data_IF_125063714623
#
_entry.id   IF_125063714623
#
_cell.length_a   1.000
_cell.length_b   1.000
_cell.length_c   1.000
_cell.angle_alpha   90.00
_cell.angle_beta   90.00
_cell.angle_gamma   90.00
#
_symmetry.space_group_name_H-M   'P 1'
#
loop_
_entity.id
_entity.type
_entity.pdbx_description
1 polymer ?
#
# COMPACT_ATOMS: atom_id res chain seq x y z
N UNK A 1 -24.88 -33.67 21.38
CA UNK A 1 -23.51 -34.37 21.61
C UNK A 1 -23.03 -34.42 22.53
N UNK A 2 -23.80 -33.54 23.64
CA UNK A 2 -23.66 -33.75 25.06
C UNK A 2 -23.74 -34.55 26.03
N UNK A 3 -25.55 -35.57 25.43
CA UNK A 3 -25.66 -37.05 25.88
C UNK A 3 -24.77 -38.35 26.17
N UNK A 4 -23.54 -37.99 25.26
CA UNK A 4 -22.66 -39.13 24.85
C UNK A 4 -21.53 -39.27 25.82
N UNK A 5 -20.81 -38.22 26.23
CA UNK A 5 -19.66 -37.63 27.14
C UNK A 5 -18.55 -37.81 26.34
N UNK A 6 -17.78 -38.42 26.91
CA UNK A 6 -16.06 -39.32 26.53
C UNK A 6 -16.20 -39.84 25.21
N UNK A 7 -17.65 -40.31 24.68
CA UNK A 7 -17.56 -41.51 23.68
C UNK A 7 -18.19 -40.63 22.66
N UNK A 8 -18.77 -39.48 22.47
CA UNK A 8 -18.64 -38.60 21.23
C UNK A 8 -17.87 -38.82 20.13
N UNK A 9 -17.99 -38.80 18.65
CA UNK A 9 -17.43 -38.66 17.90
C UNK A 9 -17.89 -37.32 16.68
N UNK A 10 -17.47 -36.62 16.82
CA UNK A 10 -17.51 -34.86 16.17
C UNK A 10 -16.92 -35.42 14.80
N UNK A 11 -17.36 -35.06 13.48
CA UNK A 11 -16.98 -34.91 12.47
C UNK A 11 -17.11 -33.77 12.02
N UNK A 12 -16.47 -33.04 11.25
CA UNK A 12 -16.41 -31.90 10.62
C UNK A 12 -15.55 -31.36 9.11
N UNK A 13 -16.45 -31.23 8.26
CA UNK A 13 -16.01 -31.71 6.80
C UNK A 13 -16.74 -30.21 6.22
N UNK A 14 -15.64 -29.56 5.33
CA UNK A 14 -16.00 -28.10 4.55
C UNK A 14 -14.95 -27.79 4.16
N UNK A 15 -14.92 -27.12 3.07
CA UNK A 15 -13.93 -26.52 2.05
C UNK A 15 -13.26 -25.28 2.85
N UNK A 16 -12.59 -24.74 3.09
CA UNK A 16 -12.17 -23.67 3.56
C UNK A 16 -12.75 -21.88 2.49
N UNK A 17 -12.45 -21.17 3.37
CA UNK A 17 -13.20 -19.58 2.92
C UNK A 17 -11.76 -18.83 2.81
N UNK A 18 -12.24 -18.03 3.17
CA UNK A 18 -11.03 -16.54 3.56
C UNK A 18 -10.03 -17.24 4.92
N UNK A 19 -8.98 -16.83 4.52
CA UNK A 19 -7.88 -17.31 5.50
C UNK A 19 -7.92 -16.07 6.80
N UNK A 20 -7.80 -16.69 8.06
CA UNK A 20 -8.23 -16.42 8.98
C UNK A 20 -9.54 -16.32 10.08
N UNK A 21 -10.53 -16.37 8.62
CA UNK A 21 -12.10 -16.22 8.91
C UNK A 21 -12.52 -17.73 8.83
N UNK A 22 -12.01 -18.22 8.28
CA UNK A 22 -12.83 -19.97 7.97
C UNK A 22 -12.78 -20.86 9.40
N UNK A 23 -13.57 -21.27 9.54
CA UNK A 23 -13.73 -22.57 10.43
C UNK A 23 -12.97 -23.49 10.40
N UNK A 24 -13.20 -24.05 9.11
CA UNK A 24 -12.40 -25.13 9.16
C UNK A 24 -11.13 -25.36 9.31
N UNK A 25 -10.48 -23.85 8.68
CA UNK A 25 -9.15 -23.42 8.96
C UNK A 25 -8.57 -23.85 10.45
N UNK A 26 -9.46 -23.17 11.18
CA UNK A 26 -9.43 -23.39 12.50
C UNK A 26 -9.14 -24.45 13.42
N UNK A 27 -10.34 -25.03 13.10
CA UNK A 27 -10.17 -26.85 13.26
C UNK A 27 -8.99 -27.74 12.76
N UNK A 28 -8.79 -27.35 11.80
CA UNK A 28 -7.47 -28.33 11.14
C UNK A 28 -6.66 -27.52 11.77
N UNK A 29 -5.99 -26.22 12.18
CA UNK A 29 -5.05 -25.90 13.25
C UNK A 29 -5.00 -26.49 14.38
N UNK A 30 -6.05 -26.69 14.98
CA UNK A 30 -6.33 -27.11 16.02
C UNK A 30 -5.86 -28.96 16.59
N UNK A 31 -6.30 -29.02 15.48
CA UNK A 31 -6.01 -30.46 15.10
C UNK A 31 -4.09 -31.26 15.17
N UNK A 32 -4.07 -32.59 15.27
CA UNK A 32 -2.83 -32.98 14.80
C UNK A 32 -2.22 -32.39 13.32
N UNK A 33 -2.58 -31.64 12.10
CA UNK A 33 -2.68 -31.42 10.98
C UNK A 33 -2.04 -32.26 10.05
N UNK A 34 -2.80 -33.30 9.90
CA UNK A 34 -2.19 -34.58 8.72
C UNK A 34 -2.28 -34.01 7.36
N UNK A 35 -1.13 -34.37 6.92
CA UNK A 35 -1.21 -34.35 5.16
C UNK A 35 -1.37 -35.76 4.82
N UNK A 36 -1.59 -35.86 3.23
CA UNK A 36 -1.24 -37.30 3.00
C UNK A 36 -0.01 -36.86 2.19
N UNK A 37 0.95 -37.72 2.11
CA UNK A 37 1.96 -37.79 1.80
C UNK A 37 2.17 -39.45 0.78
N UNK A 38 2.70 -39.29 -0.61
CA UNK A 38 2.97 -40.15 -1.58
C UNK A 38 4.63 -40.10 -1.61
N UNK A 39 4.90 -40.80 -1.77
CA UNK A 39 6.18 -41.53 -2.46
C UNK A 39 6.70 -41.27 -4.06
N UNK A 40 7.77 -40.39 -4.27
CA UNK A 40 7.81 -40.33 -5.92
C UNK A 40 8.11 -42.12 -6.59
N UNK A 41 7.35 -42.43 -7.69
CA UNK A 41 7.69 -43.67 -7.90
C UNK A 41 9.81 -43.44 -8.78
N UNK A 42 9.95 -42.68 -9.49
CA UNK A 42 11.47 -42.98 -9.56
C UNK A 42 12.23 -42.60 -8.39
N UNK A 43 12.12 -41.68 -7.12
CA UNK A 43 13.18 -41.42 -6.40
C UNK A 43 12.96 -41.62 -5.44
N UNK A 44 11.87 -42.13 -4.78
CA UNK A 44 11.24 -42.50 -3.54
C UNK A 44 11.39 -41.66 -2.30
N UNK A 45 11.29 -40.35 -2.67
CA UNK A 45 11.30 -39.07 -2.54
C UNK A 45 9.85 -38.53 -1.78
N UNK A 46 9.55 -38.84 -0.42
CA UNK A 46 8.10 -38.36 -0.10
C UNK A 46 7.82 -36.98 0.38
N UNK A 47 6.61 -36.60 -0.74
CA UNK A 47 6.04 -35.32 -0.37
C UNK A 47 4.70 -35.48 -0.46
N UNK A 48 3.92 -34.24 -0.68
CA UNK A 48 2.51 -33.94 -0.95
C UNK A 48 2.36 -33.63 -1.87
N UNK A 49 1.38 -33.23 -2.87
CA UNK A 49 0.67 -33.11 -4.26
C UNK A 49 0.27 -31.72 -3.66
N UNK A 50 1.07 -30.66 -4.06
CA UNK A 50 0.57 -29.58 -4.38
C UNK A 50 0.64 -28.73 -5.68
N UNK A 51 -0.17 -27.62 -5.91
CA UNK A 51 -0.72 -27.48 -7.37
C UNK A 51 0.44 -26.24 -7.98
N UNK A 52 1.79 -25.83 -7.52
CA UNK A 52 3.13 -25.23 -7.85
C UNK A 52 3.64 -26.00 -8.44
N UNK A 53 2.99 -27.63 -8.26
CA UNK A 53 4.33 -28.82 -8.98
C UNK A 53 3.67 -29.21 -10.23
N UNK A 54 2.71 -28.53 -10.60
CA UNK A 54 1.78 -28.65 -11.57
C UNK A 54 2.06 -28.19 -13.51
N UNK A 55 2.91 -28.84 -13.93
CA UNK A 55 3.02 -27.94 -15.10
C UNK A 55 2.78 -28.77 -16.66
N UNK A 56 2.25 -27.80 -17.70
CA UNK A 56 1.81 -27.81 -18.83
C UNK A 56 2.03 -26.85 -20.15
N UNK A 57 2.11 -27.52 -21.03
CA UNK A 57 3.29 -26.56 -22.11
C UNK A 57 1.80 -25.15 -22.60
N UNK A 58 2.39 -24.14 -22.59
CA UNK A 58 1.23 -22.40 -22.88
C UNK A 58 0.28 -23.03 -22.39
N UNK A 59 -1.10 -22.82 -23.50
CA UNK A 59 -2.55 -23.04 -24.05
C UNK A 59 -2.92 -24.62 -24.05
N UNK A 60 -2.07 -25.74 -23.67
CA UNK A 60 -2.56 -26.80 -23.74
C UNK A 60 -2.66 -27.75 -22.07
N UNK A 61 -3.94 -27.53 -21.30
CA UNK A 61 -3.56 -27.88 -19.82
C UNK A 61 -3.90 -29.52 -20.52
N UNK A 62 -4.03 -30.24 -21.27
CA UNK A 62 -4.10 -31.59 -21.73
C UNK A 62 -3.06 -32.21 -21.84
N UNK A 63 -1.28 -31.34 -21.72
CA UNK A 63 -0.19 -31.96 -21.52
C UNK A 63 0.01 -31.82 -19.89
N UNK A 64 -1.10 -31.61 -18.94
CA UNK A 64 -0.61 -31.51 -17.62
C UNK A 64 0.19 -32.32 -16.81
N UNK A 65 1.00 -32.68 -16.19
CA UNK A 65 1.96 -33.31 -15.29
C UNK A 65 2.56 -32.70 -13.97
N UNK A 66 2.41 -33.96 -13.62
CA UNK A 66 3.07 -33.35 -11.84
C UNK A 66 4.68 -33.54 -11.31
N UNK A 67 5.44 -32.44 -11.19
CA UNK A 67 6.50 -32.70 -11.06
C UNK A 67 7.29 -33.10 -9.42
N UNK A 68 8.34 -33.65 -9.66
CA UNK A 68 8.80 -34.20 -8.08
C UNK A 68 9.11 -33.07 -7.92
N UNK A 69 9.06 -32.32 -6.33
CA UNK A 69 9.77 -31.70 -5.81
C UNK A 69 11.44 -31.77 -5.72
N UNK A 70 11.91 -33.30 -5.41
CA UNK A 70 13.15 -33.98 -5.28
C UNK A 70 13.78 -34.02 -6.46
N UNK A 71 13.69 -34.96 -7.17
CA UNK A 71 13.96 -35.16 -8.83
C UNK A 71 13.81 -34.42 -9.77
N UNK A 72 12.83 -33.76 -9.97
CA UNK A 72 12.35 -32.90 -11.04
C UNK A 72 11.70 -33.98 -12.21
N UNK A 73 11.47 -34.81 -11.74
CA UNK A 73 10.36 -35.81 -12.93
C UNK A 73 9.38 -36.02 -12.92
N UNK A 74 8.78 -35.74 -14.47
CA UNK A 74 7.42 -35.21 -14.50
C UNK A 74 6.90 -36.99 -14.26
N UNK A 75 5.46 -36.54 -13.46
CA UNK A 75 4.82 -37.67 -13.66
C UNK A 75 3.51 -37.76 -14.41
N UNK A 76 2.73 -38.69 -15.37
CA UNK A 76 1.87 -38.86 -15.86
C UNK A 76 0.60 -39.07 -14.50
N UNK A 77 -0.81 -39.03 -15.55
CA UNK A 77 -1.62 -39.64 -14.33
C UNK A 77 -1.60 -40.89 -13.69
N UNK A 78 -1.19 -42.23 -14.16
CA UNK A 78 -1.26 -43.17 -14.06
C UNK A 78 0.12 -43.48 -12.55
N UNK A 79 0.93 -43.17 -13.06
CA UNK A 79 2.59 -42.58 -11.95
C UNK A 79 1.96 -41.97 -10.23
N UNK A 80 1.16 -41.02 -10.79
CA UNK A 80 0.42 -40.37 -9.75
C UNK A 80 -0.81 -40.68 -9.11
N UNK A 81 -2.04 -42.04 -9.67
CA UNK A 81 -2.83 -42.37 -9.41
C UNK A 81 -2.09 -43.90 -8.30
N UNK A 82 -0.83 -44.65 -9.46
CA UNK A 82 -0.28 -45.51 -8.60
C UNK A 82 0.85 -44.95 -6.73
N UNK A 83 1.17 -43.72 -7.23
CA UNK A 83 1.62 -43.29 -5.81
C UNK A 83 0.26 -42.63 -4.92
N UNK A 84 -0.09 -42.49 -5.23
CA UNK A 84 -1.56 -42.11 -4.00
C UNK A 84 -2.25 -43.42 -3.38
N UNK A 85 -2.27 -44.27 -3.98
CA UNK A 85 -2.62 -45.35 -3.76
C UNK A 85 -1.77 -45.99 -2.48
N UNK A 86 -0.72 -46.02 -2.92
CA UNK A 86 0.10 -46.41 -2.00
C UNK A 86 1.22 -45.37 -0.65
N UNK A 87 -0.05 -44.14 -0.72
CA UNK A 87 0.34 -43.14 0.09
C UNK A 87 -0.27 -43.25 1.28
N UNK A 88 0.37 -42.38 2.53
CA UNK A 88 0.02 -42.31 4.25
C UNK A 88 -0.42 -40.80 4.36
N UNK A 89 -0.91 -40.69 5.34
CA UNK A 89 -1.20 -39.82 6.55
C UNK A 89 -0.24 -39.60 7.40
N UNK A 90 0.50 -38.53 7.70
CA UNK A 90 1.35 -37.64 8.49
C UNK A 90 1.10 -36.77 9.23
N UNK A 91 1.24 -36.80 10.25
CA UNK A 91 0.69 -35.60 11.26
C UNK A 91 2.11 -34.76 11.20
N UNK A 92 1.67 -33.78 11.36
CA UNK A 92 2.74 -32.44 11.32
C UNK A 92 2.55 -31.69 12.41
N UNK A 93 1.61 -31.47 13.54
CA UNK A 93 1.07 -31.18 14.62
C UNK A 93 0.48 -32.08 15.70
N UNK A 94 1.39 -31.21 16.71
CA UNK A 94 0.37 -32.43 18.17
C UNK A 94 -1.02 -31.75 18.16
N UNK A 95 -1.75 -32.90 18.70
CA UNK A 95 -2.80 -32.98 19.40
C UNK A 95 -3.82 -33.83 19.97
N UNK A 96 -4.25 -33.65 21.04
CA UNK A 96 -4.93 -34.62 22.12
C UNK A 96 -6.45 -35.01 21.56
N UNK A 97 -6.62 -35.90 21.07
CA UNK A 97 -7.92 -36.43 20.64
C UNK A 97 -8.50 -35.55 19.33
N UNK A 98 -7.68 -35.13 18.73
CA UNK A 98 -8.18 -34.30 17.66
C UNK A 98 -7.50 -34.27 16.13
N UNK A 99 -7.75 -35.51 15.84
CA UNK A 99 -7.16 -35.61 14.52
C UNK A 99 -7.66 -34.63 13.69
N UNK A 100 -6.88 -33.99 11.97
CA UNK A 100 -7.36 -33.23 11.30
C UNK A 100 -6.49 -33.60 10.24
N UNK A 101 -7.30 -33.23 8.61
CA UNK A 101 -6.72 -33.93 7.74
C UNK A 101 -7.20 -33.00 6.32
N UNK A 102 -6.05 -32.59 5.98
CA UNK A 102 -6.19 -31.78 4.62
C UNK A 102 -6.01 -32.48 3.40
N UNK A 103 -7.05 -32.66 2.40
CA UNK A 103 -7.16 -32.89 0.91
C UNK A 103 -7.39 -32.14 0.03
N UNK A 104 -6.77 -31.91 -0.57
CA UNK A 104 -6.87 -31.56 -2.44
C UNK A 104 -7.40 -32.02 -3.31
N UNK A 105 -7.85 -31.66 -4.85
CA UNK A 105 -8.12 -32.34 -5.41
C UNK A 105 -7.01 -32.89 -6.49
N UNK A 106 -5.73 -32.72 -6.53
CA UNK A 106 -4.51 -33.37 -6.96
C UNK A 106 -4.59 -35.58 -6.40
N UNK A 107 -5.11 -35.13 -5.13
CA UNK A 107 -5.73 -36.68 -5.01
C UNK A 107 -6.96 -37.44 -5.36
N UNK A 108 -7.13 -36.86 -6.44
CA UNK A 108 -8.53 -37.53 -6.96
C UNK A 108 -7.74 -38.64 -7.74
N UNK A 109 -8.35 -39.42 -7.84
CA UNK A 109 -8.57 -40.97 -8.83
C UNK A 109 -9.00 -40.44 -10.32
N UNK A 110 -10.28 -39.71 -9.70
CA UNK A 110 -11.19 -39.91 -10.82
C UNK A 110 -10.66 -38.57 -11.74
N UNK A 111 -10.14 -37.86 -11.25
CA UNK A 111 -9.53 -36.28 -12.43
C UNK A 111 -8.26 -36.82 -12.41
N UNK A 112 -8.17 -36.09 -14.11
CA UNK A 112 -6.93 -35.81 -14.72
C UNK A 112 -6.15 -34.80 -14.36
N UNK A 113 -4.90 -34.46 -14.40
CA UNK A 113 -4.23 -33.11 -14.33
C UNK A 113 -4.50 -32.25 -15.34
N UNK A 114 -4.76 -32.68 -16.21
CA UNK A 114 -5.63 -31.45 -17.62
C UNK A 114 -6.33 -31.17 -17.54
N UNK A 115 -7.80 -31.67 -16.82
CA UNK A 115 -9.01 -31.53 -16.26
C UNK A 115 -8.93 -30.28 -15.26
N UNK A 116 -8.26 -30.40 -14.30
CA UNK A 116 -7.75 -29.64 -13.33
C UNK A 116 -6.99 -28.58 -13.55
N UNK A 117 -6.11 -28.70 -14.43
CA UNK A 117 -5.59 -26.99 -15.55
C UNK A 117 -6.37 -26.70 -16.18
N UNK A 118 -7.14 -27.62 -16.80
CA UNK A 118 -8.47 -26.73 -18.03
C UNK A 118 -9.13 -25.80 -16.68
N UNK A 119 -9.53 -26.64 -15.58
CA UNK A 119 -10.20 -25.42 -14.64
C UNK A 119 -10.04 -24.47 -13.87
N UNK A 120 -8.63 -24.47 -13.73
CA UNK A 120 -7.53 -23.42 -13.63
C UNK A 120 -7.88 -22.10 -14.14
N UNK A 121 -7.86 -22.38 -15.76
CA UNK A 121 -7.55 -21.45 -17.12
C UNK A 121 -9.01 -20.87 -17.05
N UNK A 122 -9.81 -21.52 -16.67
CA UNK A 122 -11.28 -21.16 -17.01
C UNK A 122 -11.21 -20.25 -15.94
N UNK A 123 -10.94 -20.38 -14.82
CA UNK A 123 -11.50 -19.40 -13.19
C UNK A 123 -10.33 -18.40 -13.46
N UNK A 124 -9.31 -18.61 -13.62
CA UNK A 124 -8.58 -17.39 -14.01
C UNK A 124 -8.88 -16.25 -15.21
N UNK A 125 -9.35 -16.82 -16.28
CA UNK A 125 -10.21 -15.78 -17.24
C UNK A 125 -11.30 -15.49 -17.06
N UNK A 126 -12.13 -15.85 -15.90
CA UNK A 126 -13.17 -15.33 -15.60
C UNK A 126 -12.90 -14.48 -14.01
N UNK A 127 -11.92 -14.61 -13.68
CA UNK A 127 -11.81 -13.69 -12.48
C UNK A 127 -11.74 -14.46 -11.08
N UNK A 128 -12.24 -15.90 -11.26
CA UNK A 128 -13.25 -16.75 -10.11
C UNK A 128 -11.54 -17.36 -9.30
N UNK A 129 -10.30 -16.83 -9.09
CA UNK A 129 -9.48 -18.06 -8.55
C UNK A 129 -9.85 -18.31 -7.20
N UNK A 130 -10.48 -17.50 -6.34
CA UNK A 130 -10.79 -17.89 -5.11
C UNK A 130 -11.51 -19.49 -4.99
N UNK A 131 -12.71 -19.55 -6.30
CA UNK A 131 -13.06 -20.84 -5.82
C UNK A 131 -12.02 -21.91 -6.33
N UNK A 132 -11.28 -21.62 -6.96
CA UNK A 132 -9.84 -22.67 -7.30
C UNK A 132 -9.34 -23.30 -5.79
N UNK A 133 -8.95 -21.66 -5.49
CA UNK A 133 -8.12 -22.36 -3.80
C UNK A 133 -8.85 -23.52 -2.76
N UNK A 134 -10.00 -22.29 -2.43
CA UNK A 134 -10.99 -22.91 -1.88
C UNK A 134 -11.21 -24.42 -1.77
N UNK A 135 -12.19 -24.77 -3.44
CA UNK A 135 -12.83 -26.06 -3.31
C UNK A 135 -11.44 -27.24 -4.06
N UNK A 136 -11.04 -26.71 -5.08
CA UNK A 136 -9.82 -27.54 -5.66
C UNK A 136 -8.69 -27.98 -4.93
N UNK A 137 -7.70 -26.68 -4.45
CA UNK A 137 -6.81 -26.84 -3.32
C UNK A 137 -7.21 -27.06 -1.95
N UNK A 138 -8.60 -26.85 -1.60
CA UNK A 138 -8.78 -26.99 -0.19
C UNK A 138 -7.89 -26.36 0.82
N UNK A 139 -7.62 -25.02 0.32
CA UNK A 139 -6.85 -23.96 1.03
C UNK A 139 -7.84 -22.80 1.23
N UNK A 140 -7.41 -21.81 2.29
CA UNK A 140 -7.87 -20.95 2.25
C UNK A 140 -7.48 -19.42 1.26
N UNK A 141 -8.64 -18.98 0.53
CA UNK A 141 -8.17 -17.40 0.31
C UNK A 141 -7.52 -16.41 0.57
N UNK A 142 -6.97 -16.43 -0.22
CA UNK A 142 -5.95 -14.81 0.52
C UNK A 142 -6.12 -13.77 -0.54
N UNK A 143 -7.52 -12.73 -0.19
CA UNK A 143 -7.33 -11.74 -0.83
C UNK A 143 -6.18 -10.83 -1.06
N UNK A 144 -5.60 -10.87 -2.58
CA UNK A 144 -4.42 -10.32 -2.73
C UNK A 144 -5.22 -8.56 -2.71
N UNK A 145 -5.18 -7.78 -1.30
CA UNK A 145 -5.46 -6.82 -1.70
C UNK A 145 -4.66 -5.80 -2.79
N UNK A 146 -5.43 -5.16 -3.06
CA UNK A 146 -5.25 -3.89 -3.79
C UNK A 146 -3.67 -2.96 -3.60
N UNK A 147 -3.13 -4.29 -3.82
CA UNK A 147 -1.30 -3.84 -3.55
C UNK A 147 -0.57 -2.44 -4.33
N UNK A 148 0.10 -1.93 -4.30
CA UNK A 148 1.12 -1.80 -5.09
C UNK A 148 2.36 -2.28 -5.39
N UNK A 149 3.04 -2.81 -6.27
CA UNK A 149 4.40 -3.27 -6.29
C UNK A 149 5.18 -2.08 -6.05
N UNK A 150 6.18 -2.62 -4.96
CA UNK A 150 7.15 -2.19 -3.93
C UNK A 150 8.27 -1.27 -5.69
N UNK A 151 8.69 -2.84 -5.97
CA UNK A 151 9.91 -3.13 -7.54
C UNK A 151 9.30 -2.18 -8.76
N UNK A 152 8.17 -1.56 -8.75
CA UNK A 152 7.35 -1.00 -9.97
C UNK A 152 7.45 0.41 -9.53
N UNK A 153 7.47 0.78 -8.15
CA UNK A 153 7.78 2.36 -7.78
C UNK A 153 9.28 2.38 -7.68
N UNK A 154 10.23 0.82 -6.97
CA UNK A 154 11.70 1.48 -7.56
C UNK A 154 12.35 1.82 -8.62
N UNK A 155 11.99 1.08 -9.61
CA UNK A 155 12.20 0.78 -10.57
C UNK A 155 11.58 2.80 -11.18
N UNK A 156 11.23 3.20 -11.14
CA UNK A 156 10.70 4.60 -11.94
C UNK A 156 11.09 5.85 -10.85
N UNK A 157 12.55 5.78 -10.04
CA UNK A 157 12.84 6.81 -9.47
C UNK A 157 13.49 7.83 -10.64
N UNK A 158 13.68 8.94 -9.96
CA UNK A 158 14.19 10.11 -11.22
C UNK A 158 14.95 10.72 -10.60
N UNK A 159 16.60 11.43 -10.96
CA UNK A 159 17.42 12.39 -10.89
C UNK A 159 17.03 13.57 -10.59
N UNK A 160 16.61 13.92 -8.96
CA UNK A 160 16.32 15.59 -9.24
C UNK A 160 17.75 16.08 -8.98
N UNK A 161 17.74 16.78 -9.44
CA UNK A 161 18.83 18.24 -8.94
C UNK A 161 18.80 18.34 -7.38
N UNK A 162 20.22 19.17 -7.28
CA UNK A 162 20.00 20.12 -6.12
C UNK A 162 18.98 21.14 -5.60
N UNK A 163 18.26 21.33 -6.83
CA UNK A 163 17.23 22.05 -6.48
C UNK A 163 15.92 21.39 -6.74
N UNK A 164 14.66 21.61 -6.42
CA UNK A 164 13.75 21.28 -6.34
C UNK A 164 12.75 21.65 -8.33
N UNK A 165 11.83 20.39 -9.06
CA UNK A 165 11.53 20.46 -9.92
C UNK A 165 11.14 21.66 -9.91
N UNK A 166 11.15 22.85 -11.54
CA UNK A 166 10.28 23.71 -11.26
C UNK A 166 9.15 23.34 -11.95
N UNK A 167 8.55 22.22 -12.28
CA UNK A 167 7.17 21.56 -11.87
C UNK A 167 6.69 22.34 -10.92
N UNK A 168 6.98 22.13 -9.47
CA UNK A 168 6.64 22.13 -7.92
C UNK A 168 6.27 23.67 -7.89
N UNK A 169 4.94 24.02 -7.73
CA UNK A 169 3.82 25.08 -7.72
C UNK A 169 3.42 25.54 -6.38
N UNK A 170 3.64 24.29 -5.37
CA UNK A 170 3.20 24.48 -4.04
C UNK A 170 3.98 23.10 -3.60
N UNK A 171 4.65 23.79 -1.90
CA UNK A 171 5.17 22.86 -1.36
C UNK A 171 4.05 22.36 0.24
N UNK A 172 3.88 20.93 0.58
CA UNK A 172 3.25 21.27 1.81
C UNK A 172 4.08 19.71 2.61
N UNK A 173 3.72 19.61 4.00
CA UNK A 173 4.34 18.70 4.83
C UNK A 173 3.73 17.66 5.89
N UNK A 174 3.75 17.02 5.54
CA UNK A 174 2.88 15.70 6.44
C UNK A 174 4.01 15.26 7.31
N UNK A 175 3.71 15.39 8.72
CA UNK A 175 4.68 14.52 10.03
C UNK A 175 3.47 13.94 10.81
N UNK A 176 4.28 12.88 11.13
CA UNK A 176 4.00 11.93 11.76
C UNK A 176 5.12 11.96 13.31
N UNK A 177 4.26 11.75 14.26
CA UNK A 177 4.84 11.33 15.59
C UNK A 177 5.30 10.02 16.05
N UNK A 178 6.55 9.68 16.56
CA UNK A 178 6.76 8.66 17.22
C UNK A 178 7.38 8.63 18.12
N UNK A 179 7.82 8.27 18.92
CA UNK A 179 8.02 7.61 20.58
C UNK A 179 9.62 8.32 20.83
N UNK A 180 10.57 8.02 19.44
CA UNK A 180 11.78 8.63 19.82
C UNK A 180 12.35 9.47 18.33
N UNK A 181 11.20 9.79 17.51
CA UNK A 181 11.06 11.02 16.54
C UNK A 181 10.61 11.43 15.81
N UNK A 182 10.46 12.54 15.21
CA UNK A 182 9.88 12.74 13.84
C UNK A 182 9.65 12.32 12.45
N UNK A 183 8.71 11.68 11.79
CA UNK A 183 8.80 11.51 10.35
C UNK A 183 8.50 12.44 9.13
N UNK A 184 8.72 13.22 8.87
CA UNK A 184 8.01 14.00 8.13
C UNK A 184 8.46 13.89 6.39
N UNK A 185 7.26 13.98 5.26
CA UNK A 185 7.31 14.02 4.17
C UNK A 185 7.16 15.42 3.54
N UNK A 186 8.12 15.85 2.54
CA UNK A 186 7.50 17.47 2.18
C UNK A 186 7.30 16.89 0.52
N UNK A 187 6.01 17.18 0.28
CA UNK A 187 5.10 17.54 -0.88
C UNK A 187 5.28 18.21 -2.05
N UNK A 188 5.97 18.42 -3.12
CA UNK A 188 5.69 19.43 -3.91
C UNK A 188 4.34 19.03 -4.76
N UNK A 189 3.89 19.51 -5.56
CA UNK A 189 2.51 19.58 -6.53
C UNK A 189 2.54 20.44 -7.00
N UNK A 190 2.54 20.19 -8.60
CA UNK A 190 2.37 21.18 -10.10
C UNK A 190 1.04 21.01 -10.50
N UNK A 191 1.06 21.00 -11.18
CA UNK A 191 -0.36 20.99 -12.10
C UNK A 191 -1.16 19.62 -12.23
N UNK A 192 -2.53 19.98 -12.22
CA UNK A 192 -3.31 18.73 -12.42
C UNK A 192 -2.92 17.60 -10.95
N UNK A 193 -2.38 18.32 -10.14
CA UNK A 193 -1.95 17.58 -8.74
C UNK A 193 -1.02 16.41 -8.69
N UNK A 194 -0.14 16.60 -10.08
CA UNK A 194 0.98 15.99 -9.95
C UNK A 194 2.30 16.24 -8.88
N UNK A 195 2.67 15.08 -8.83
CA UNK A 195 3.11 15.41 -7.05
C UNK A 195 4.87 14.96 -7.22
N UNK A 196 5.90 15.56 -6.38
CA UNK A 196 7.38 15.48 -6.29
C UNK A 196 6.99 15.17 -4.61
N UNK A 197 7.97 13.80 -4.71
CA UNK A 197 8.52 13.66 -2.77
C UNK A 197 9.85 14.26 -2.66
N UNK A 198 9.61 15.48 -2.47
CA UNK A 198 10.85 16.08 -2.47
C UNK A 198 11.66 16.40 -1.31
N UNK A 199 11.32 15.65 -0.55
CA UNK A 199 12.28 15.36 0.61
C UNK A 199 11.36 14.33 1.29
N UNK A 200 12.03 13.46 2.12
CA UNK A 200 11.61 12.33 3.49
C UNK A 200 12.60 12.25 4.69
N UNK A 201 12.64 12.83 5.63
CA UNK A 201 13.66 13.32 6.58
C UNK A 201 13.10 12.69 8.44
N UNK A 202 13.76 11.90 8.62
CA UNK A 202 13.75 11.39 9.94
C UNK A 202 14.63 12.25 10.77
N UNK A 203 13.82 13.22 11.89
CA UNK A 203 14.21 13.81 12.68
C UNK A 203 14.63 13.17 14.57
N UNK A 204 15.44 12.37 14.34
CA UNK A 204 15.78 11.70 15.63
C UNK A 204 15.72 12.68 17.19
N UNK A 205 15.20 12.09 17.81
CA UNK A 205 15.17 12.67 18.99
C UNK A 205 13.77 12.21 19.85
N UNK A 206 13.83 12.67 21.73
CA UNK A 206 12.29 12.48 21.98
C UNK A 206 11.51 13.67 21.96
N UNK A 207 10.27 13.62 21.62
CA UNK A 207 9.28 14.20 20.91
C UNK A 207 8.74 15.10 22.11
N UNK A 208 9.31 14.68 23.34
CA UNK A 208 8.85 15.49 24.54
C UNK A 208 9.82 16.99 25.34
N UNK A 209 11.44 16.40 23.98
CA UNK A 209 11.93 17.38 24.46
C UNK A 209 11.69 18.56 23.37
N UNK A 210 12.00 19.87 23.65
CA UNK A 210 11.74 21.26 22.63
C UNK A 210 12.89 20.94 21.41
N UNK A 211 14.12 20.18 21.85
CA UNK A 211 15.34 19.95 20.67
C UNK A 211 15.10 19.77 19.03
N UNK A 212 13.66 18.40 19.50
CA UNK A 212 13.34 17.51 17.95
C UNK A 212 12.05 18.84 17.48
N UNK A 213 11.22 19.70 18.04
CA UNK A 213 10.53 20.73 17.26
C UNK A 213 11.28 21.92 16.98
N UNK A 214 12.77 22.40 17.24
CA UNK A 214 13.29 23.46 16.88
C UNK A 214 13.99 22.75 15.68
N UNK A 215 14.57 21.70 15.84
CA UNK A 215 15.39 21.00 14.26
C UNK A 215 14.11 21.05 13.04
N UNK A 216 12.37 20.42 13.78
CA UNK A 216 11.52 20.74 12.68
C UNK A 216 11.37 22.21 12.28
N UNK A 217 11.47 23.18 13.13
CA UNK A 217 11.62 24.40 12.43
C UNK A 217 12.00 24.60 11.46
N UNK A 218 13.42 24.61 11.40
CA UNK A 218 14.65 24.38 10.47
C UNK A 218 14.57 24.21 9.50
N UNK A 219 13.60 22.88 9.00
CA UNK A 219 13.02 22.00 8.09
C UNK A 219 12.04 22.85 7.41
N UNK A 220 11.01 23.11 8.16
CA UNK A 220 9.56 23.44 7.94
C UNK A 220 9.64 25.14 7.53
N UNK A 221 10.47 25.95 7.90
CA UNK A 221 10.32 27.35 7.70
C UNK A 221 11.65 27.72 7.07
N UNK A 222 12.49 26.88 6.66
CA UNK A 222 13.07 27.36 5.54
C UNK A 222 12.84 27.72 4.28
N UNK A 223 13.66 28.41 3.29
CA UNK A 223 12.80 28.81 2.05
C UNK A 223 14.10 27.46 1.11
N UNK A 224 13.43 27.86 0.04
CA UNK A 224 14.02 26.21 -1.18
C UNK A 224 14.00 27.13 -2.35
N UNK A 225 14.68 26.41 -2.92
CA UNK A 225 14.99 26.82 -4.39
C UNK A 225 14.65 26.37 -5.38
N UNK A 226 13.94 26.86 -6.55
CA UNK A 226 13.59 25.63 -7.53
C UNK A 226 14.49 25.91 -8.47
N UNK A 227 14.78 24.61 -9.89
CA UNK A 227 15.60 25.04 -10.67
C UNK A 227 15.62 25.86 -11.97
N UNK A 228 14.54 26.66 -12.01
CA UNK A 228 14.45 27.93 -12.31
C UNK A 228 14.44 29.05 -11.73
N UNK A 229 14.81 29.04 -10.47
CA UNK A 229 15.69 30.49 -9.51
C UNK A 229 13.88 30.45 -8.90
N UNK A 230 13.10 29.94 -8.51
CA UNK A 230 11.97 30.51 -7.43
C UNK A 230 12.41 30.15 -6.16
N UNK A 231 12.29 31.15 -5.43
CA UNK A 231 12.07 30.68 -3.95
C UNK A 231 10.79 29.78 -4.08
N UNK A 232 10.76 28.82 -3.09
CA UNK A 232 9.02 28.02 -2.68
C UNK A 232 10.18 27.74 -1.24
N UNK A 233 8.31 28.04 -0.05
CA UNK A 233 8.52 27.85 1.01
C UNK A 233 7.11 26.58 1.41
N UNK A 234 7.69 25.80 2.23
CA UNK A 234 6.45 25.20 2.57
C UNK A 234 4.85 25.38 3.03
N UNK A 235 3.99 25.43 2.34
CA UNK A 235 2.74 26.65 2.40
C UNK A 235 2.07 26.10 3.62
N UNK A 236 2.02 25.04 3.90
CA UNK A 236 1.25 24.57 5.41
C UNK A 236 1.97 22.86 5.72
N UNK A 237 1.45 22.73 6.88
CA UNK A 237 2.08 21.29 7.65
C UNK A 237 0.91 21.01 8.49
N UNK A 238 0.84 19.47 7.93
CA UNK A 238 -0.74 18.38 9.06
C UNK A 238 0.55 17.86 9.90
N UNK A 239 0.22 17.20 11.25
CA UNK A 239 1.38 17.39 12.25
C UNK A 239 -0.03 16.25 13.04
N UNK A 240 0.55 14.59 12.86
CA UNK A 240 -0.63 13.83 13.37
C UNK A 240 -0.34 14.27 15.08
N UNK A 241 -1.77 14.04 15.63
CA UNK A 241 -1.77 13.77 16.72
C UNK A 241 -2.22 12.34 17.71
N UNK A 242 -2.04 11.90 16.95
CA UNK A 242 -2.33 10.19 17.90
C UNK A 242 -1.11 10.05 18.93
N UNK A 243 0.07 10.64 18.53
CA UNK A 243 1.06 10.26 19.89
C UNK A 243 1.40 11.80 20.33
N UNK A 244 1.69 11.50 21.83
CA UNK A 244 2.55 13.03 22.35
C UNK A 244 1.26 13.97 21.79
N UNK A 245 -0.04 14.16 21.97
CA UNK A 245 -0.73 14.87 21.61
C UNK A 245 -1.02 15.85 22.49
N UNK A 246 -0.54 16.11 23.88
CA UNK A 246 -0.22 17.41 24.27
C UNK A 246 1.17 18.26 23.71
N UNK A 247 1.70 17.58 23.52
CA UNK A 247 3.29 18.31 23.06
C UNK A 247 2.57 19.11 21.61
N UNK A 248 2.37 17.89 20.52
CA UNK A 248 1.83 18.51 19.27
C UNK A 248 0.31 19.95 19.54
N UNK A 249 0.25 19.59 20.56
CA UNK A 249 -0.68 20.90 20.61
C UNK A 249 -0.37 22.26 20.78
N UNK A 250 0.72 22.11 21.86
CA UNK A 250 0.80 23.25 22.76
C UNK A 250 2.35 23.65 20.96
N UNK A 251 2.89 23.18 20.40
CA UNK A 251 3.38 23.25 19.27
C UNK A 251 3.28 23.89 18.18
N UNK A 252 1.75 23.29 17.51
CA UNK A 252 0.52 23.84 16.82
C UNK A 252 -0.17 25.32 16.95
N UNK A 253 -0.28 25.18 18.70
CA UNK A 253 -0.85 26.67 18.69
C UNK A 253 0.27 27.66 18.77
N UNK A 254 1.66 27.20 18.97
CA UNK A 254 2.71 28.25 19.02
C UNK A 254 2.93 28.79 17.54
N UNK A 255 2.43 28.13 16.86
CA UNK A 255 2.97 28.26 15.07
C UNK A 255 1.83 28.11 13.86
N UNK A 256 0.27 29.05 14.79
CA UNK A 256 -1.12 29.18 14.19
C UNK A 256 -0.74 29.79 12.75
N UNK A 257 -0.71 30.71 13.61
CA UNK A 257 0.28 31.84 11.99
C UNK A 257 0.69 31.61 10.82
N UNK A 258 1.34 30.03 11.28
CA UNK A 258 2.51 29.66 9.99
C UNK A 258 1.71 28.42 9.09
N UNK A 259 0.39 28.26 9.50
CA UNK A 259 -0.39 27.35 8.91
C UNK A 259 0.15 25.87 9.13
N UNK A 260 0.54 25.93 10.73
CA UNK A 260 0.32 24.27 11.10
C UNK A 260 -0.59 23.89 12.13
N UNK A 261 -1.18 22.58 11.09
CA UNK A 261 -2.38 21.81 11.10
C UNK A 261 -1.95 20.92 12.26
N UNK A 262 -3.35 20.54 13.40
CA UNK A 262 -3.03 18.92 14.21
C UNK A 262 -4.17 18.43 13.08
N UNK A 263 -3.77 17.91 12.74
CA UNK A 263 -4.76 16.23 12.04
C UNK A 263 -4.63 15.22 13.26
N UNK A 264 -5.84 14.46 12.91
CA UNK A 264 -6.16 13.05 13.72
C UNK A 264 -6.70 11.77 12.71
N UNK A 265 -6.25 10.79 12.39
CA UNK A 265 -6.20 9.99 11.11
C UNK A 265 -8.41 9.44 12.14
N UNK A 266 -8.96 9.29 10.82
CA UNK A 266 -10.16 8.60 11.21
C UNK A 266 -10.45 7.54 10.44
N UNK A 267 -10.56 6.41 10.81
CA UNK A 267 -10.85 4.97 10.13
C UNK A 267 -12.25 4.98 9.83
N UNK A 268 -12.74 4.39 8.66
CA UNK A 268 -13.78 3.75 8.02
C UNK A 268 -14.12 4.56 6.16
N UNK A 269 -15.07 3.49 6.15
CA UNK A 269 -15.62 4.09 4.52
C UNK A 269 -16.14 5.15 4.52
N UNK A 270 -16.23 5.74 3.12
CA UNK A 270 -16.85 6.72 2.84
C UNK A 270 -16.57 8.06 3.73
N UNK A 271 -15.38 7.91 4.30
CA UNK A 271 -15.09 9.75 5.10
C UNK A 271 -14.81 10.58 4.23
N UNK A 272 -14.88 11.75 4.48
CA UNK A 272 -14.16 13.00 4.12
C UNK A 272 -12.79 12.77 4.09
N UNK A 273 -12.10 13.41 3.31
CA UNK A 273 -10.63 13.24 2.93
C UNK A 273 -9.79 14.04 4.35
N UNK A 274 -10.81 14.95 4.33
CA UNK A 274 -10.56 16.20 5.20
C UNK A 274 -11.58 16.38 5.53
N UNK A 275 -12.15 16.27 6.97
CA UNK A 275 -13.70 16.85 7.92
C UNK A 275 -13.30 18.02 8.70
N UNK A 276 -14.77 18.60 8.32
CA UNK A 276 -14.89 19.38 9.23
C UNK A 276 -14.05 19.73 11.17
N UNK A 277 -13.13 21.01 11.09
CA UNK A 277 -12.25 20.93 12.01
C UNK A 277 -12.97 20.97 13.95
N UNK A 278 -12.97 20.45 14.73
CA UNK A 278 -13.37 20.68 15.82
C UNK A 278 -12.40 21.33 16.75
N UNK A 279 -12.84 22.29 17.11
CA UNK A 279 -12.31 23.30 18.63
C UNK A 279 -11.74 22.30 19.95
N UNK A 280 -10.64 21.71 19.79
CA UNK A 280 -10.66 21.21 20.85
C UNK A 280 -10.34 21.68 22.37
N UNK A 281 -11.21 21.82 23.45
CA UNK A 281 -11.31 22.84 24.76
C UNK A 281 -10.02 22.80 25.62
N UNK A 282 -9.16 21.16 25.12
CA UNK A 282 -7.20 21.36 25.81
C UNK A 282 -6.71 22.47 25.18
N UNK A 283 -6.49 21.99 24.20
CA UNK A 283 -5.52 22.97 23.50
C UNK A 283 -5.77 24.42 23.38
N UNK A 284 -7.16 24.89 22.82
CA UNK A 284 -7.81 25.83 22.01
C UNK A 284 -7.30 26.06 20.43
N UNK A 285 -7.29 24.54 19.83
CA UNK A 285 -6.68 24.53 18.70
C UNK A 285 -7.64 23.91 18.01
N UNK A 286 -7.63 24.12 16.51
CA UNK A 286 -8.60 23.77 15.44
C UNK A 286 -7.80 21.85 15.45
N UNK A 287 -8.56 20.96 15.69
CA UNK A 287 -8.34 19.61 15.42
C UNK A 287 -8.85 19.18 14.02
N UNK A 288 -8.02 19.06 12.77
CA UNK A 288 -9.06 18.56 11.32
C UNK A 288 -9.23 16.63 11.77
N UNK A 289 -10.21 16.25 11.58
CA UNK A 289 -10.32 14.75 11.22
C UNK A 289 -10.26 14.63 9.83
N UNK A 290 -8.93 13.78 9.59
CA UNK A 290 -8.55 12.98 8.30
C UNK A 290 -8.99 11.86 7.99
N UNK A 291 -10.06 11.13 7.04
CA UNK A 291 -10.48 9.95 6.98
C UNK A 291 -9.03 8.98 5.73
N UNK A 292 -8.77 8.44 7.03
CA UNK A 292 -6.87 7.76 6.47
C UNK A 292 -7.62 6.93 5.30
N UNK A 293 -9.09 6.36 5.68
CA UNK A 293 -8.71 5.46 4.28
C UNK A 293 -9.02 5.88 3.13
N UNK A 294 -9.80 6.66 3.21
CA UNK A 294 -10.09 7.81 1.89
C UNK A 294 -8.92 8.41 1.08
N UNK A 295 -8.16 8.96 1.84
CA UNK A 295 -6.59 9.35 1.51
C UNK A 295 -5.99 8.49 1.12
N UNK A 296 -6.05 7.06 1.94
CA UNK A 296 -4.99 6.17 0.85
C UNK A 296 -5.50 5.22 -0.23
N UNK A 297 -6.87 5.69 -0.16
CA UNK A 297 -7.17 5.31 -1.54
C UNK A 297 -6.40 6.10 -2.58
N UNK A 298 -6.70 7.26 -2.41
CA UNK A 298 -6.21 8.50 -3.47
C UNK A 298 -4.50 8.27 -3.34
N UNK A 299 -3.57 8.32 -2.39
CA UNK A 299 -2.19 7.74 -2.71
C UNK A 299 -1.80 6.30 -3.61
N UNK A 300 -3.19 5.39 -3.08
CA UNK A 300 -2.80 3.91 -3.80
C UNK A 300 -3.09 3.82 -5.37
N UNK A 301 -4.18 5.06 -5.75
CA UNK A 301 -4.63 5.22 -6.83
C UNK A 301 -3.85 5.73 -7.57
N UNK A 302 -2.96 7.10 -7.01
CA UNK A 302 -1.87 7.45 -7.89
C UNK A 302 -0.47 7.04 -8.11
N UNK A 303 -0.32 6.37 -7.03
CA UNK A 303 0.56 5.48 -7.29
C UNK A 303 0.76 4.22 -8.06
N UNK A 304 0.00 4.02 -8.87
CA UNK A 304 -0.80 3.31 -9.93
C UNK A 304 -0.15 3.81 -11.72
N UNK A 305 -0.48 4.95 -11.38
CA UNK A 305 -0.17 5.73 -12.49
C UNK A 305 0.83 5.28 -13.04
N UNK A 306 1.62 4.89 -13.95
CA UNK A 306 2.73 5.35 -14.78
C UNK A 306 3.45 5.66 -15.67
N UNK A 307 2.44 6.75 -15.89
CA UNK A 307 3.43 8.16 -16.90
C UNK A 307 3.12 8.85 -16.39
N UNK A 308 3.96 9.79 -16.66
CA UNK A 308 4.11 11.11 -15.98
C UNK A 308 2.78 12.17 -16.61
N UNK A 309 2.68 12.77 -15.48
CA UNK A 309 1.18 13.78 -15.92
C UNK A 309 0.19 14.21 -14.44
N UNK A 310 -1.10 13.99 -14.85
CA UNK A 310 -2.15 14.63 -13.92
C UNK A 310 -2.01 13.32 -12.57
N UNK A 311 -1.74 13.49 -11.36
CA UNK A 311 -1.77 12.80 -10.44
C UNK A 311 -0.86 11.97 -10.38
N UNK A 312 0.54 11.87 -11.07
CA UNK A 312 1.42 10.93 -11.67
C UNK A 312 2.58 11.31 -9.58
N UNK A 313 2.89 10.11 -9.47
CA UNK A 313 3.94 10.41 -8.19
C UNK A 313 5.73 10.51 -8.68
N UNK A 314 5.77 11.72 -8.48
CA UNK A 314 7.71 11.50 -8.74
C UNK A 314 8.45 11.18 -7.47
N UNK A 315 9.25 10.53 -7.60
CA UNK A 315 10.26 10.03 -6.73
C UNK A 315 12.05 10.58 -7.34
N UNK A 316 12.58 10.92 -6.51
CA UNK A 316 13.98 11.16 -6.33
C UNK A 316 15.05 9.79 -6.07
N UNK A 317 15.98 9.31 -7.15
CA UNK A 317 16.73 8.18 -6.98
C UNK A 317 17.96 8.19 -5.63
N UNK A 318 17.58 8.78 -4.51
CA UNK A 318 18.10 9.04 -3.29
C UNK A 318 17.64 8.51 -2.52
N UNK A 319 15.94 7.58 -2.35
CA UNK A 319 14.93 6.99 -1.69
C UNK A 319 15.65 6.15 -1.42
N UNK A 320 15.60 5.82 -0.13
CA UNK A 320 15.95 4.25 0.36
C UNK A 320 14.63 3.60 -0.07
N UNK A 321 15.36 1.81 -0.29
CA UNK A 321 14.26 1.27 -0.70
C UNK A 321 13.10 1.07 0.25
N UNK A 322 13.56 1.23 1.89
CA UNK A 322 12.62 1.15 3.38
C UNK A 322 11.27 2.19 2.93
N UNK A 323 11.53 3.25 2.48
CA UNK A 323 10.82 4.30 1.59
C UNK A 323 9.46 3.80 0.70
N UNK A 324 9.60 3.07 -0.37
CA UNK A 324 8.99 2.08 -0.79
C UNK A 324 8.23 1.16 -0.37
N UNK A 325 8.71 0.33 0.67
CA UNK A 325 8.29 -0.81 1.93
C UNK A 325 7.35 -0.40 2.47
N UNK A 326 7.42 1.02 3.18
CA UNK A 326 6.77 1.98 4.47
C UNK A 326 5.67 2.22 3.44
N UNK A 327 5.83 2.96 2.46
CA UNK A 327 4.68 3.91 1.59
C UNK A 327 3.51 2.86 1.11
N UNK A 328 3.90 1.18 0.96
CA UNK A 328 3.66 0.40 0.52
C UNK A 328 2.89 -0.36 1.29
N UNK A 329 3.44 -0.23 2.84
CA UNK A 329 3.06 -1.08 4.44
C UNK A 329 1.87 -1.48 3.96
N UNK A 330 0.40 -1.10 3.86
CA UNK A 330 -0.93 -1.57 3.80
C UNK A 330 -1.63 -2.00 2.46
N UNK A 331 -2.43 -2.61 2.60
CA UNK A 331 -3.03 -3.18 1.76
C UNK A 331 -5.06 -3.36 1.77
N UNK A 332 -5.62 -2.74 0.54
CA UNK A 332 -7.33 -2.92 1.20
C UNK A 332 -7.82 -3.97 0.77
N UNK A 333 -8.20 -4.79 2.31
CA UNK A 333 -8.93 -6.14 1.72
C UNK A 333 -9.91 -6.32 2.01
N UNK A 334 -11.15 -7.31 1.56
CA UNK A 334 -12.47 -7.42 1.93
C UNK A 334 -12.42 -8.16 3.37
N UNK A 335 -13.03 -7.81 4.71
CA UNK A 335 -13.66 -8.52 5.68
C UNK A 335 -15.18 -8.67 5.97
N UNK A 336 -15.38 -9.71 6.25
CA UNK A 336 -16.68 -10.10 6.30
C UNK A 336 -17.29 -9.35 8.17
N UNK A 337 -17.78 -8.44 8.48
CA UNK A 337 -17.98 -8.09 9.68
C UNK A 337 -19.63 -8.40 9.90
N UNK A 338 -20.02 -9.43 10.66
CA UNK A 338 -21.49 -9.97 10.96
C UNK A 338 -21.97 -10.10 9.40
N UNK A 339 -21.37 -11.14 8.39
CA UNK A 339 -21.91 -11.20 7.09
C UNK A 339 -21.89 -10.11 6.28
N UNK A 340 -22.12 -9.02 6.59
CA UNK A 340 -21.55 -7.98 5.37
C UNK A 340 -19.89 -7.62 4.85
N UNK A 341 -19.78 -7.86 3.92
CA UNK A 341 -18.54 -7.27 3.31
C UNK A 341 -18.51 -6.11 3.80
N UNK A 342 -16.82 -5.59 4.68
CA UNK A 342 -16.54 -4.34 4.17
C UNK A 342 -14.79 -4.63 4.08
N UNK A 343 -14.46 -3.18 2.92
CA UNK A 343 -13.61 -2.85 3.11
C UNK A 343 -12.31 -2.51 4.07
N UNK A 344 -11.30 -2.65 4.38
CA UNK A 344 -10.54 -2.18 5.61
C UNK A 344 -8.96 -2.43 5.39
N UNK A 345 -8.40 -1.38 5.02
CA UNK A 345 -7.01 -1.57 5.48
C UNK A 345 -5.86 -2.77 6.35
N UNK A 346 -5.82 -3.05 5.90
CA UNK A 346 -4.70 -4.26 6.40
C UNK A 346 -3.33 -3.75 6.45
N UNK A 347 -2.28 -3.77 7.58
CA UNK A 347 -1.07 -3.58 7.66
C UNK A 347 -0.23 -4.54 7.14
N UNK A 348 0.47 -4.52 6.35
CA UNK A 348 1.34 -6.17 5.89
C UNK A 348 2.85 -5.74 6.51
N UNK A 349 3.32 -4.72 6.74
CA UNK A 349 4.89 -4.43 7.51
C UNK A 349 4.19 -3.39 9.21
N UNK A 350 5.61 -3.96 9.55
CA UNK A 350 5.00 -3.21 11.07
C UNK A 350 5.16 -1.52 10.67
N UNK A 351 5.87 -1.30 9.68
CA UNK A 351 6.70 0.06 9.93
C UNK A 351 5.74 1.18 8.53
N UNK A 352 4.84 1.93 8.69
CA UNK A 352 4.29 2.76 7.68
C UNK A 352 4.31 4.17 7.77
N UNK A 353 5.53 5.22 8.73
CA UNK A 353 5.17 5.85 8.53
C UNK A 353 5.49 7.15 7.08
N UNK A 354 6.24 6.46 6.01
CA UNK A 354 6.09 6.96 4.97
C UNK A 354 4.51 7.04 4.32
N UNK A 355 3.96 6.08 4.24
CA UNK A 355 2.39 6.47 4.42
C UNK A 355 1.51 7.45 4.75
N UNK A 356 1.92 7.72 6.31
CA UNK A 356 1.42 8.45 7.17
C UNK A 356 1.61 9.80 6.78
N UNK A 357 2.96 10.25 6.77
CA UNK A 357 3.55 10.93 6.18
C UNK A 357 3.13 11.66 4.79
N UNK A 358 2.34 10.77 3.57
CA UNK A 358 1.96 11.35 2.40
C UNK A 358 0.67 11.67 2.58
N UNK A 359 -0.45 10.55 3.42
CA UNK A 359 -1.84 10.93 3.76
C UNK A 359 -1.74 12.23 4.50
N UNK A 360 -0.84 13.01 5.43
CA UNK A 360 -1.00 14.05 6.08
C UNK A 360 -0.58 14.95 5.19
N UNK A 361 0.76 15.09 4.34
CA UNK A 361 0.66 16.12 3.37
C UNK A 361 -0.45 16.23 2.50
N UNK A 362 -1.06 15.05 1.76
CA UNK A 362 -2.29 15.58 0.81
C UNK A 362 -3.26 15.74 1.78
N UNK A 363 -3.61 15.46 2.98
CA UNK A 363 -4.68 16.35 3.94
C UNK A 363 -3.84 18.01 4.12
N UNK A 364 -3.07 18.48 4.28
CA UNK A 364 -2.42 19.74 4.42
C UNK A 364 -2.92 20.10 3.21
N UNK A 365 -2.87 19.97 1.87
CA UNK A 365 -3.05 20.60 0.36
C UNK A 365 -4.88 20.68 0.99
N UNK A 366 -5.34 19.94 0.97
CA UNK A 366 -7.00 20.13 0.94
C UNK A 366 -7.28 21.40 2.01
N UNK A 367 -6.46 21.31 3.35
CA UNK A 367 -7.02 21.94 4.55
C UNK A 367 -6.50 23.70 4.06
N UNK A 368 -5.96 23.62 2.93
CA UNK A 368 -5.14 24.75 2.42
C UNK A 368 -5.98 25.42 1.36
N UNK A 369 -6.92 24.87 0.75
CA UNK A 369 -7.75 24.59 -0.37
C UNK A 369 -7.54 25.52 -1.49
N UNK A 370 -5.65 25.04 -2.15
CA UNK A 370 -5.33 25.93 -2.76
C UNK A 370 -5.53 25.02 -4.38
N UNK A 371 -5.79 25.94 -5.47
CA UNK A 371 -6.17 25.62 -6.51
C UNK A 371 -4.42 25.63 -7.53
N UNK A 372 -3.95 24.77 -7.74
CA UNK A 372 -2.19 25.23 -8.21
C UNK A 372 -2.97 24.94 -10.00
N UNK A 373 -3.94 25.24 -10.27
CA UNK A 373 -4.42 25.05 -11.81
C UNK A 373 -4.73 26.34 -12.01
N UNK A 374 -4.65 26.93 -11.34
CA UNK A 374 -4.69 28.68 -11.15
C UNK A 374 -3.60 29.89 -10.74
N UNK A 375 -2.83 28.93 -10.42
CA UNK A 375 -1.30 29.71 -10.30
C UNK A 375 -0.76 29.69 -11.36
N UNK A 376 -0.54 31.37 -11.98
CA UNK A 376 0.34 31.38 -12.93
C UNK A 376 1.52 32.00 -12.31
N UNK A 377 2.60 31.55 -12.83
CA UNK A 377 4.20 31.59 -12.78
C UNK A 377 4.24 33.05 -13.29
N UNK A 378 4.70 33.96 -12.61
CA UNK A 378 5.41 35.50 -13.34
C UNK A 378 6.59 34.96 -13.80
N UNK A 379 6.80 35.03 -15.07
CA UNK A 379 7.93 35.35 -15.90
C UNK A 379 9.11 36.44 -15.22
N UNK A 380 10.18 35.70 -14.88
CA UNK A 380 11.30 36.32 -14.40
C UNK A 380 11.47 37.43 -15.14
N UNK A 381 11.75 38.35 -14.44
CA UNK A 381 12.08 39.99 -15.51
C UNK A 381 13.43 40.24 -15.93
N UNK A 382 14.04 39.24 -16.37
CA UNK A 382 15.66 39.24 -16.70
C UNK A 382 15.46 39.23 -18.22
N UNK A 383 14.55 39.53 -19.16
CA UNK A 383 14.45 39.63 -20.02
C UNK A 383 13.43 40.85 -20.78
N UNK A 384 13.26 41.81 -19.67
CA UNK A 384 13.01 43.03 -19.91
C UNK A 384 13.78 44.55 -20.00
N UNK A 385 15.07 44.12 -20.49
CA UNK A 385 15.89 44.90 -20.20
C UNK A 385 16.54 45.04 -21.67
N UNK A 386 16.26 45.66 -22.46
CA UNK A 386 17.16 46.32 -23.68
C UNK A 386 15.72 46.15 -24.78
N UNK A 387 14.80 47.05 -24.77
CA UNK A 387 14.54 47.90 -25.96
C UNK A 387 14.58 49.35 -25.35
N UNK A 388 15.60 49.93 -25.96
CA UNK A 388 15.63 51.25 -25.86
C UNK A 388 14.74 51.64 -26.76
N UNK A 389 13.56 52.64 -26.49
CA UNK A 389 12.35 53.46 -27.00
C UNK A 389 13.33 54.11 -28.22
N UNK A 390 13.31 53.83 -29.26
CA UNK A 390 13.60 54.92 -30.85
C UNK A 390 12.87 56.21 -30.46
N UNK A 391 13.56 56.98 -30.40
CA UNK A 391 13.40 58.29 -30.62
C UNK A 391 12.62 58.54 -32.04
N UNK A 392 11.53 59.78 -31.42
CA UNK A 392 10.55 60.28 -32.22
C UNK A 392 11.31 61.18 -32.84
N UNK A 393 11.36 61.20 -34.65
CA UNK A 393 11.79 62.00 -35.04
C UNK A 393 10.82 63.11 -34.98
N UNK A 394 10.92 63.97 -34.89
CA UNK A 394 10.12 65.65 -35.01
C UNK A 394 10.11 65.51 -36.33
N UNK A 395 9.05 65.86 -37.05
CA UNK A 395 8.92 66.17 -38.23
C UNK A 395 7.88 67.45 -38.13
N UNK A 396 9.12 68.50 -38.06
CA UNK A 396 8.28 69.89 -38.48
C UNK A 396 7.16 70.20 -39.37
N UNK A 397 5.92 70.69 -38.93
CA UNK A 397 4.78 70.93 -40.01
C UNK A 397 4.81 72.57 -39.89
N UNK A 398 4.77 73.09 -41.31
CA UNK A 398 5.18 74.46 -41.30
C UNK A 398 3.49 75.05 -41.42
N UNK A 399 2.94 76.09 -40.44
CA UNK A 399 1.87 76.56 -40.80
C UNK A 399 1.89 77.44 -41.82
N UNK A 400 1.17 77.11 -42.46
CA UNK A 400 0.60 78.46 -43.37
C UNK A 400 -1.60 78.31 -43.84
N UNK A 401 -1.80 79.53 -43.55
CA UNK A 401 -3.37 80.00 -43.93
C UNK A 401 -3.96 79.73 -42.48
#
# INVERSE_FOLDING_TARGET
AATFGDQRKLLEISTPTLKNTSFIERAFEDGDQRYYKVDCPHCGSSQRLIWANVQWQDDKPETAKYVCESCGVLWDDGERIAAIREGRWEATSFSRGHASFHLNELYSCFRKLGDIAESFLERKRTGDLQTFVNVTLAETWEEQGDGVDVHALSDRVEKFPSKWPSAVLVAVAGVDVQDDRLELEILGIGKDEETWSVAYIVLRGDPTSPQVWADLDEVLFAEYETEDGRKIAIRGTAIDTGYHTQTVYKYVKSRSGQRVFAVKGVAGEAKALVGRPSRNNSGKINLFPVGVDTAKELVYARLRIEQSGPGYCHFPDDRPEEYFHQLTAEQLVVRYVRGHARRVWKKTRPRNEALDCRVYAIACYHILNINVNIIRLEKSSEQAVKQKPRGLRKTGFVNNW
#
